data_IF_092669429628
#
_entry.id   IF_092669429628
#
_cell.length_a   1.000
_cell.length_b   1.000
_cell.length_c   1.000
_cell.angle_alpha   90.00
_cell.angle_beta   90.00
_cell.angle_gamma   90.00
#
_symmetry.space_group_name_H-M   'P 1'
#
loop_
_entity.id
_entity.type
_entity.pdbx_description
1 polymer ?
#
# COMPACT_ATOMS: atom_id res chain seq x y z
N UNK A 1 -42.02 -29.07 -9.19
CA UNK A 1 -41.35 -28.11 -9.51
C UNK A 1 -39.33 -28.49 -9.43
N UNK A 2 -39.12 -29.25 -10.45
CA UNK A 2 -37.91 -29.44 -10.55
C UNK A 2 -37.12 -28.57 -11.43
N UNK A 3 -35.88 -28.12 -10.46
CA UNK A 3 -34.90 -27.04 -10.78
C UNK A 3 -34.00 -27.53 -11.39
N UNK A 4 -33.93 -27.33 -12.41
CA UNK A 4 -33.12 -28.17 -13.02
C UNK A 4 -31.43 -27.79 -12.78
N UNK A 5 -30.66 -28.85 -12.38
CA UNK A 5 -29.49 -28.75 -11.88
C UNK A 5 -27.99 -27.32 -12.94
N UNK A 6 -28.15 -27.27 -14.26
CA UNK A 6 -28.26 -26.23 -14.92
C UNK A 6 -28.35 -24.55 -14.20
N UNK A 7 -29.37 -24.68 -14.15
CA UNK A 7 -30.17 -23.19 -13.68
C UNK A 7 -28.89 -22.93 -12.52
N UNK A 8 -29.07 -23.69 -11.16
CA UNK A 8 -28.70 -23.62 -10.27
C UNK A 8 -27.01 -23.17 -10.46
N UNK A 9 -25.93 -24.34 -11.27
CA UNK A 9 -25.12 -23.62 -11.00
C UNK A 9 -24.35 -22.56 -11.73
N UNK A 10 -25.45 -22.01 -12.95
CA UNK A 10 -24.96 -21.03 -13.43
C UNK A 10 -25.41 -19.49 -12.67
N UNK A 11 -26.05 -20.12 -11.85
CA UNK A 11 -26.68 -18.76 -11.16
C UNK A 11 -25.29 -18.25 -9.35
N UNK A 12 -25.02 -19.65 -9.35
CA UNK A 12 -24.24 -19.54 -8.54
C UNK A 12 -22.96 -18.68 -8.91
N UNK A 13 -22.30 -19.40 -9.92
CA UNK A 13 -20.95 -18.66 -11.07
C UNK A 13 -20.96 -17.19 -10.79
N UNK A 14 -22.79 -16.72 -11.31
CA UNK A 14 -22.87 -15.67 -11.50
C UNK A 14 -22.46 -14.44 -10.61
N UNK A 15 -23.19 -15.04 -9.11
CA UNK A 15 -22.95 -14.50 -7.58
C UNK A 15 -21.34 -14.16 -6.99
N UNK A 16 -21.04 -15.66 -7.47
CA UNK A 16 -19.39 -15.30 -7.14
C UNK A 16 -18.33 -14.51 -8.07
N UNK A 17 -18.94 -14.20 -9.41
CA UNK A 17 -18.29 -13.06 -9.96
C UNK A 17 -18.56 -11.73 -10.00
N UNK A 18 -19.61 -11.15 -9.36
CA UNK A 18 -20.51 -9.97 -8.77
C UNK A 18 -19.56 -10.08 -7.37
N UNK A 19 -19.18 -10.57 -6.33
CA UNK A 19 -18.34 -10.65 -5.43
C UNK A 19 -16.97 -10.33 -5.48
N UNK A 20 -16.71 -10.85 -6.40
CA UNK A 20 -15.30 -11.08 -7.27
C UNK A 20 -15.34 -9.73 -7.32
N UNK A 21 -15.79 -9.13 -8.60
CA UNK A 21 -15.94 -7.79 -9.20
C UNK A 21 -15.96 -6.86 -8.48
N UNK A 22 -16.79 -6.48 -7.63
CA UNK A 22 -17.06 -5.82 -6.14
C UNK A 22 -15.71 -5.41 -5.31
N UNK A 23 -14.64 -7.20 -4.88
CA UNK A 23 -13.59 -6.86 -3.64
C UNK A 23 -13.04 -6.42 -4.75
N UNK A 24 -12.73 -6.60 -5.85
CA UNK A 24 -11.56 -6.00 -6.79
C UNK A 24 -11.85 -4.56 -6.84
N UNK A 25 -13.38 -3.99 -7.09
CA UNK A 25 -13.27 -2.21 -7.41
C UNK A 25 -13.07 -1.78 -5.86
N UNK A 26 -13.25 -2.46 -4.82
CA UNK A 26 -13.44 -1.69 -3.27
C UNK A 26 -11.27 -1.78 -3.13
N UNK A 27 -10.46 -2.70 -3.24
CA UNK A 27 -9.19 -2.97 -3.39
C UNK A 27 -9.11 -1.80 -4.40
N UNK A 28 -9.08 -1.21 -5.64
CA UNK A 28 -8.69 -0.19 -6.62
C UNK A 28 -9.15 1.25 -5.54
N UNK A 29 -10.60 1.30 -5.10
CA UNK A 29 -10.38 2.52 -4.90
C UNK A 29 -9.43 2.72 -3.08
N UNK A 30 -8.77 1.76 -2.97
CA UNK A 30 -7.78 1.70 -1.67
C UNK A 30 -6.43 1.67 -2.17
N UNK A 31 -6.59 1.60 -3.58
CA UNK A 31 -4.71 0.95 -3.67
C UNK A 31 -4.00 2.72 -4.24
N UNK A 32 -4.38 3.97 -4.27
CA UNK A 32 -3.85 4.79 -4.01
C UNK A 32 -3.73 5.40 -2.55
N UNK A 33 -4.61 5.49 -1.95
CA UNK A 33 -4.44 5.48 -0.52
C UNK A 33 -2.97 5.01 0.02
N UNK A 34 -2.77 3.77 -0.11
CA UNK A 34 -1.88 2.91 0.09
C UNK A 34 -0.39 3.34 -0.59
N UNK A 35 -0.89 3.23 -1.90
CA UNK A 35 0.53 3.88 -2.51
C UNK A 35 1.25 5.21 -1.93
N UNK A 36 -0.04 5.65 -1.61
CA UNK A 36 0.88 6.91 -0.99
C UNK A 36 1.59 7.26 0.22
N UNK A 37 0.68 6.17 1.24
CA UNK A 37 1.57 5.78 2.54
C UNK A 37 2.81 5.25 2.56
N UNK A 38 2.51 4.07 1.45
CA UNK A 38 3.99 3.10 0.97
C UNK A 38 5.16 4.49 0.88
N UNK A 39 4.96 5.22 -0.05
CA UNK A 39 5.86 6.02 -0.62
C UNK A 39 6.48 7.28 0.23
N UNK A 40 5.22 7.18 1.07
CA UNK A 40 5.90 8.25 2.55
C UNK A 40 6.70 7.25 3.22
N UNK A 41 6.33 6.43 3.56
CA UNK A 41 6.96 5.15 4.63
C UNK A 41 8.64 4.84 3.87
N UNK A 42 9.04 4.90 2.84
CA UNK A 42 9.63 4.89 2.17
C UNK A 42 11.07 5.54 2.11
N UNK A 43 10.22 7.06 1.88
CA UNK A 43 10.73 8.46 2.18
C UNK A 43 11.10 8.74 3.44
N UNK A 44 10.64 8.45 4.61
CA UNK A 44 10.77 7.97 5.90
C UNK A 44 11.88 7.58 6.56
N UNK A 45 12.16 6.32 5.64
CA UNK A 45 12.70 5.10 5.78
C UNK A 45 14.39 6.04 5.31
N UNK A 46 14.08 6.48 3.99
CA UNK A 46 15.50 6.62 3.44
C UNK A 46 16.16 8.30 4.13
N UNK A 47 15.10 9.26 4.52
CA UNK A 47 15.88 10.30 5.63
C UNK A 47 16.21 9.61 6.27
N UNK A 48 16.59 8.74 7.05
CA UNK A 48 17.11 8.74 8.49
C UNK A 48 18.92 8.16 8.39
N UNK A 49 19.74 8.50 8.66
CA UNK A 49 20.82 7.91 8.50
C UNK A 49 21.40 8.14 10.40
N UNK A 50 22.20 6.41 10.13
CA UNK A 50 22.76 6.07 11.42
C UNK A 50 23.87 6.46 11.38
N UNK A 51 24.24 7.03 12.48
CA UNK A 51 25.81 7.17 12.99
C UNK A 51 25.55 6.26 14.32
N UNK A 52 26.78 5.20 13.59
CA UNK A 52 27.76 4.43 14.92
C UNK A 52 28.27 5.33 15.81
N UNK A 53 27.94 5.47 17.11
CA UNK A 53 28.67 6.11 17.84
C UNK A 53 30.08 4.77 18.21
N UNK A 54 31.58 5.09 18.36
CA UNK A 54 32.29 4.40 19.00
C UNK A 54 32.67 4.12 20.14
N UNK A 55 32.44 5.31 20.58
CA UNK A 55 32.73 5.13 22.59
C UNK A 55 31.83 4.98 23.11
N UNK A 56 30.34 4.36 22.57
CA UNK A 56 29.51 3.86 23.70
C UNK A 56 28.79 2.68 22.76
N UNK A 57 28.73 2.22 21.85
CA UNK A 57 28.54 1.50 21.44
C UNK A 57 26.83 1.17 20.66
N UNK A 58 26.24 2.62 20.79
CA UNK A 58 24.99 2.74 20.16
C UNK A 58 24.86 3.53 19.01
N UNK A 59 24.13 2.76 18.24
CA UNK A 59 23.71 3.66 17.27
C UNK A 59 22.28 4.73 17.35
N UNK A 60 22.86 5.93 16.81
CA UNK A 60 21.98 6.56 16.99
C UNK A 60 21.37 7.10 15.93
N UNK A 61 19.93 7.19 14.95
CA UNK A 61 19.34 7.41 14.17
C UNK A 61 18.91 8.94 13.67
N UNK A 62 19.47 9.43 13.01
CA UNK A 62 18.70 11.37 12.97
C UNK A 62 18.26 11.24 11.20
N UNK A 63 16.75 11.72 11.70
CA UNK A 63 16.01 12.03 10.86
C UNK A 63 16.79 13.20 9.59
N UNK A 64 16.64 13.94 8.73
CA UNK A 64 17.15 14.60 7.50
C UNK A 64 16.20 15.14 6.81
N UNK A 65 15.30 16.00 7.02
CA UNK A 65 14.01 16.73 6.69
C UNK A 65 14.66 17.00 5.13
N UNK A 66 15.51 17.62 4.40
CA UNK A 66 15.83 17.56 3.72
C UNK A 66 15.58 16.62 2.19
N UNK A 67 16.19 15.54 2.78
CA UNK A 67 15.96 14.21 1.88
C UNK A 67 14.88 13.88 1.94
N UNK A 68 14.21 13.80 3.11
CA UNK A 68 12.98 13.31 2.82
C UNK A 68 11.49 14.23 1.93
N UNK A 69 12.06 15.41 2.27
CA UNK A 69 11.15 17.00 1.35
C UNK A 69 11.55 16.59 -0.16
N UNK A 70 12.87 15.96 -0.23
CA UNK A 70 13.04 16.03 -2.03
C UNK A 70 12.51 14.57 -2.28
N UNK A 71 12.75 13.37 -1.32
CA UNK A 71 12.02 12.28 -1.76
C UNK A 71 10.62 12.46 -1.88
N UNK A 72 9.86 12.93 -1.27
CA UNK A 72 8.33 13.43 -1.44
C UNK A 72 7.77 14.30 -2.33
N UNK A 73 8.96 15.29 -2.70
CA UNK A 73 8.43 15.65 -3.86
C UNK A 73 8.85 15.22 -5.21
N UNK A 74 9.81 14.27 -5.34
CA UNK A 74 10.30 13.04 -6.47
C UNK A 74 8.96 12.18 -6.68
N UNK A 75 8.56 11.79 -5.52
CA UNK A 75 7.36 10.70 -5.59
C UNK A 75 5.71 11.48 -5.82
N UNK A 76 6.28 12.61 -6.68
CA UNK A 76 4.98 13.52 -6.36
C UNK A 76 3.40 13.64 -5.03
N UNK A 77 4.53 13.66 -4.22
CA UNK A 77 3.33 13.96 -2.83
C UNK A 77 3.07 15.21 -2.45
N UNK A 78 4.10 15.95 -2.67
CA UNK A 78 4.35 17.34 -2.36
C UNK A 78 4.43 18.36 -3.83
N UNK A 79 3.78 18.98 -4.39
CA UNK A 79 4.28 19.90 -4.99
C UNK A 79 5.46 21.14 -4.35
#
# INVERSE_FOLDING_TARGET
>A
MHSNPVYVTTTNVLIVMIFLAVGIYYIFLKIDDYMHMVAINDCAKLSTFQKSNPSDNTVVSYPVPDVYQACLKDKGIVK
#
